data_IF_573260011163
#
_entry.id   IF_573260011163
#
_cell.length_a   1.000
_cell.length_b   1.000
_cell.length_c   1.000
_cell.angle_alpha   90.00
_cell.angle_beta   90.00
_cell.angle_gamma   90.00
#
_symmetry.space_group_name_H-M   'P 1'
#
loop_
_entity.id
_entity.type
_entity.pdbx_description
1 polymer ?
#
# COMPACT_ATOMS: atom_id res chain seq x y z
N UNK A 1 17.51 16.15 -5.56
CA UNK A 1 16.93 16.44 -3.98
C UNK A 1 17.37 15.52 -3.59
N UNK A 2 17.82 15.38 -1.98
CA UNK A 2 17.84 14.23 -0.61
C UNK A 2 16.39 14.27 -0.59
N UNK A 3 16.17 13.01 -0.30
CA UNK A 3 14.88 12.57 -0.04
C UNK A 3 13.82 13.38 1.18
N UNK A 4 14.98 13.52 2.32
CA UNK A 4 14.94 14.10 3.59
C UNK A 4 14.38 15.64 3.43
N UNK A 5 14.64 16.54 2.31
CA UNK A 5 14.52 17.72 2.49
C UNK A 5 13.29 18.10 0.94
N UNK A 6 12.93 16.96 0.84
CA UNK A 6 11.45 16.50 0.05
C UNK A 6 10.19 17.10 0.63
N UNK A 7 9.34 17.13 -0.10
CA UNK A 7 7.89 17.49 0.24
C UNK A 7 7.54 16.11 1.58
N UNK A 8 6.36 16.36 2.10
CA UNK A 8 6.09 15.53 3.19
C UNK A 8 5.35 14.33 2.78
N UNK A 9 5.69 13.21 2.79
CA UNK A 9 4.95 11.61 3.02
C UNK A 9 5.37 10.87 3.96
N UNK A 10 4.51 10.07 3.76
CA UNK A 10 4.32 9.36 5.08
C UNK A 10 4.50 7.41 4.27
N UNK A 11 4.95 6.54 5.23
CA UNK A 11 4.36 5.53 4.90
C UNK A 11 4.22 4.65 5.81
N UNK A 12 2.89 3.80 5.54
CA UNK A 12 2.38 3.23 6.77
C UNK A 12 3.24 1.68 7.12
N UNK A 13 2.99 1.31 8.00
CA UNK A 13 3.52 0.22 8.49
C UNK A 13 2.40 -0.68 9.63
N UNK A 14 2.28 -2.20 9.17
CA UNK A 14 1.22 -2.64 10.15
C UNK A 14 2.18 -3.37 11.37
N UNK A 15 1.39 -3.45 12.36
CA UNK A 15 1.94 -4.18 13.68
C UNK A 15 1.33 -5.35 14.09
N UNK A 16 1.95 -6.13 13.78
CA UNK A 16 0.90 -7.83 14.40
C UNK A 16 0.36 -7.86 15.79
N UNK A 17 -0.73 -8.52 16.11
CA UNK A 17 -1.45 -8.29 17.57
C UNK A 17 -0.30 -8.93 18.48
N UNK A 18 -0.71 -8.62 19.95
CA UNK A 18 0.78 -8.66 20.56
C UNK A 18 0.58 -9.77 21.61
N UNK A 19 -0.98 -10.23 21.58
CA UNK A 19 -0.88 -11.19 22.39
C UNK A 19 -0.31 -12.69 22.16
N UNK A 20 0.68 -13.07 22.91
CA UNK A 20 1.43 -14.14 23.38
C UNK A 20 0.82 -15.87 22.89
N UNK A 21 -0.53 -16.34 22.72
CA UNK A 21 -0.63 -17.01 21.56
C UNK A 21 -0.71 -17.81 20.67
N UNK A 22 0.15 -16.65 20.53
CA UNK A 22 0.25 -16.59 18.40
C UNK A 22 1.18 -17.32 17.69
N UNK A 23 1.95 -17.97 18.28
CA UNK A 23 2.67 -18.91 17.36
C UNK A 23 1.88 -19.57 15.76
N UNK A 24 0.84 -20.01 16.31
CA UNK A 24 0.31 -20.27 14.83
C UNK A 24 -0.18 -19.31 14.29
N UNK A 25 -0.41 -18.35 14.30
CA UNK A 25 -1.56 -16.66 13.86
C UNK A 25 -0.44 -16.59 12.74
N UNK A 26 0.54 -16.16 12.59
CA UNK A 26 1.45 -15.79 11.41
C UNK A 26 0.27 -15.77 10.02
N UNK A 27 1.09 -17.37 9.69
CA UNK A 27 0.41 -17.96 8.69
C UNK A 27 -1.06 -18.03 8.31
N UNK A 28 -2.01 -18.48 8.90
CA UNK A 28 -3.27 -18.46 9.22
C UNK A 28 -3.82 -16.71 9.13
N UNK A 29 -3.25 -15.42 9.39
CA UNK A 29 -3.66 -14.21 9.52
C UNK A 29 -3.49 -14.06 8.09
N UNK A 30 -2.15 -14.37 7.61
CA UNK A 30 -1.93 -14.17 6.22
C UNK A 30 -3.19 -14.61 5.24
N UNK A 31 -3.31 -15.87 5.56
CA UNK A 31 -4.27 -16.68 4.81
C UNK A 31 -6.05 -16.26 4.86
N UNK A 32 -6.01 -15.51 5.82
CA UNK A 32 -7.18 -15.24 6.19
C UNK A 32 -7.22 -13.60 5.70
N UNK A 33 -6.23 -12.84 5.55
CA UNK A 33 -6.07 -11.69 4.58
C UNK A 33 -5.87 -11.46 3.15
N UNK A 34 -5.60 -13.10 2.56
CA UNK A 34 -5.35 -13.61 1.19
C UNK A 34 -6.98 -13.95 0.87
N UNK A 35 -7.50 -14.24 1.74
CA UNK A 35 -8.70 -14.72 1.78
C UNK A 35 -9.88 -13.80 1.49
N UNK A 36 -9.60 -12.64 2.28
CA UNK A 36 -10.20 -11.49 2.76
C UNK A 36 -10.17 -10.67 1.40
N UNK A 37 -8.96 -10.14 0.77
CA UNK A 37 -8.68 -9.63 -0.48
C UNK A 37 -9.68 -10.27 -1.83
N UNK A 38 -9.74 -11.12 -1.71
CA UNK A 38 -10.58 -11.90 -2.68
C UNK A 38 -12.13 -12.02 -2.55
N UNK A 39 -12.56 -11.36 -1.12
CA UNK A 39 -13.93 -11.26 -0.77
C UNK A 39 -14.22 -10.05 -1.06
N UNK A 40 -13.81 -9.45 -0.32
CA UNK A 40 -13.94 -8.22 0.07
C UNK A 40 -13.44 -6.53 -0.90
N UNK A 41 -12.74 -7.41 -1.70
CA UNK A 41 -12.86 -6.24 -2.75
C UNK A 41 -12.54 -4.90 -3.20
N UNK A 42 -12.62 -4.70 -1.88
CA UNK A 42 -12.39 -2.68 -1.69
C UNK A 42 -11.08 -2.70 -0.77
N UNK A 43 -10.34 -1.13 -1.43
CA UNK A 43 -9.09 -1.07 -0.64
C UNK A 43 -8.52 -0.68 1.08
N UNK A 44 -10.01 0.04 1.41
CA UNK A 44 -10.14 0.65 2.50
C UNK A 44 -10.93 -1.02 3.38
N UNK A 45 -10.37 -1.45 4.79
CA UNK A 45 -11.09 -1.85 5.71
C UNK A 45 -10.61 -1.54 6.68
N UNK A 46 -11.54 -2.63 7.71
CA UNK A 46 -11.25 -2.11 9.50
C UNK A 46 -10.96 -3.83 10.26
N UNK A 47 -10.36 -4.49 9.29
CA UNK A 47 -10.53 -5.63 9.82
C UNK A 47 -9.08 -6.38 10.94
N UNK A 48 -8.23 -5.53 10.33
CA UNK A 48 -6.80 -5.11 11.34
C UNK A 48 -7.60 -4.65 12.99
N UNK A 49 -8.17 -3.30 12.88
CA UNK A 49 -8.23 -2.96 14.61
C UNK A 49 -9.67 -4.29 14.91
N UNK A 50 -10.54 -5.22 14.53
CA UNK A 50 -10.76 -6.36 14.65
C UNK A 50 -9.95 -7.37 15.13
N UNK A 51 -9.05 -7.57 14.50
CA UNK A 51 -8.05 -8.46 14.60
C UNK A 51 -6.82 -8.31 16.16
N UNK A 52 -6.75 -7.03 16.15
CA UNK A 52 -5.89 -6.70 17.09
C UNK A 52 -4.95 -5.68 16.61
N UNK A 53 -4.64 -6.34 15.36
CA UNK A 53 -3.71 -5.28 14.50
C UNK A 53 -3.84 -3.67 14.45
N UNK A 54 -2.61 -3.43 14.81
CA UNK A 54 -2.24 -1.81 14.60
C UNK A 54 -1.28 -1.04 13.34
N UNK A 55 -1.39 0.12 12.43
CA UNK A 55 -0.09 0.74 12.25
C UNK A 55 -0.05 2.16 12.29
N UNK A 56 0.52 2.60 11.72
CA UNK A 56 1.56 3.40 12.12
C UNK A 56 2.40 4.50 10.91
N UNK A 57 1.80 5.75 10.84
CA UNK A 57 2.56 6.41 9.81
C UNK A 57 3.60 7.00 10.41
N UNK A 58 4.86 6.62 9.34
CA UNK A 58 6.05 7.14 9.42
C UNK A 58 6.05 8.19 9.41
N UNK A 59 7.27 9.44 9.20
CA UNK A 59 7.59 10.39 8.31
C UNK A 59 8.93 9.80 7.60
N UNK A 60 8.51 10.06 5.96
CA UNK A 60 9.81 8.95 5.64
C UNK A 60 10.77 10.10 4.75
N UNK A 61 10.14 11.48 5.29
CA UNK A 61 11.65 12.65 5.23
C UNK A 61 12.69 12.09 6.87
N UNK A 62 11.94 12.03 8.07
CA UNK A 62 13.25 11.38 9.00
C UNK A 62 13.71 10.14 9.13
N UNK A 63 13.20 9.39 8.74
CA UNK A 63 13.39 7.94 8.31
C UNK A 63 14.73 8.59 6.85
N UNK A 64 14.63 8.95 5.89
CA UNK A 64 15.64 9.47 5.52
C UNK A 64 16.78 10.27 5.88
N UNK A 65 16.83 11.13 6.90
CA UNK A 65 17.60 11.85 7.48
C UNK A 65 18.12 10.71 8.63
N UNK A 66 17.65 9.99 9.22
CA UNK A 66 18.37 9.68 10.51
C UNK A 66 19.45 7.77 9.04
N UNK A 67 18.59 7.77 7.92
CA UNK A 67 19.52 6.83 7.14
C UNK A 67 18.61 5.40 7.25
N UNK A 68 18.02 5.33 7.35
CA UNK A 68 16.74 3.94 7.62
C UNK A 68 15.56 4.14 6.84
N UNK A 69 15.41 5.00 5.37
CA UNK A 69 14.44 5.16 4.56
C UNK A 69 13.98 3.38 4.07
N UNK A 70 15.41 3.39 3.42
CA UNK A 70 15.07 1.77 3.24
C UNK A 70 14.75 0.62 4.01
N UNK A 71 15.49 0.48 5.11
CA UNK A 71 15.06 -0.43 6.30
C UNK A 71 13.37 0.12 6.24
N UNK A 72 12.64 0.90 6.24
CA UNK A 72 11.55 1.50 6.16
C UNK A 72 10.67 0.77 5.15
N UNK A 73 11.31 1.31 4.12
CA UNK A 73 10.26 0.86 2.38
C UNK A 73 10.46 -1.13 2.86
N UNK A 74 11.28 -1.74 3.02
CA UNK A 74 11.27 -2.61 3.32
C UNK A 74 10.53 -3.67 4.71
N UNK A 75 10.44 -2.55 5.54
CA UNK A 75 9.44 -3.26 6.33
C UNK A 75 8.09 -3.20 6.13
N UNK A 76 7.23 -2.31 5.73
CA UNK A 76 6.63 -1.76 4.56
C UNK A 76 5.97 -2.29 3.96
N UNK A 77 7.08 -3.51 3.34
CA UNK A 77 6.27 -4.79 2.60
C UNK A 77 6.84 -6.21 2.81
N UNK A 78 6.43 -6.35 4.24
CA UNK A 78 7.24 -7.57 4.89
C UNK A 78 5.71 -8.51 5.16
N UNK A 79 5.64 -9.22 4.19
CA UNK A 79 4.70 -10.70 4.57
C UNK A 79 4.82 -11.36 5.17
N UNK A 80 4.32 -11.93 6.16
CA UNK A 80 5.08 -13.17 7.01
C UNK A 80 4.10 -14.34 6.22
N UNK A 81 4.37 -15.63 6.34
CA UNK A 81 5.96 -16.02 7.00
C UNK A 81 6.57 -15.88 5.76
N UNK A 82 6.74 -15.43 5.23
CA UNK A 82 7.36 -15.30 3.42
C UNK A 82 8.92 -14.72 3.98
N UNK A 83 8.39 -13.73 4.84
CA UNK A 83 10.06 -12.73 5.06
C UNK A 83 9.82 -12.89 6.21
N UNK A 84 11.47 -13.08 7.21
CA UNK A 84 11.49 -12.55 8.58
C UNK A 84 10.66 -11.09 9.47
N UNK A 85 9.97 -10.80 9.81
CA UNK A 85 9.49 -9.50 10.45
C UNK A 85 10.94 -8.71 11.48
N UNK A 86 11.07 -7.31 10.71
CA UNK A 86 12.03 -6.27 11.35
C UNK A 86 11.43 -6.37 12.75
N UNK A 87 11.89 -4.93 13.38
CA UNK A 87 11.65 -4.31 14.53
C UNK A 87 11.48 -2.66 13.71
N UNK A 88 10.45 -2.01 14.00
CA UNK A 88 10.66 -0.45 13.88
C UNK A 88 10.48 0.08 15.11
N UNK A 89 11.12 0.44 15.64
CA UNK A 89 11.17 1.39 17.15
C UNK A 89 10.51 0.74 18.15
N UNK A 90 11.25 -0.24 18.29
CA UNK A 90 11.01 -2.12 19.34
C UNK A 90 9.89 -2.84 19.48
N UNK A 91 8.89 -2.40 17.78
CA UNK A 91 7.67 -2.88 17.78
C UNK A 91 8.30 -4.05 16.26
N UNK A 92 7.65 -5.10 16.24
CA UNK A 92 7.53 -6.17 14.96
C UNK A 92 6.37 -5.16 14.26
N UNK A 93 6.76 -5.48 12.59
CA UNK A 93 6.53 -4.78 11.82
C UNK A 93 6.51 -5.90 10.71
N UNK A 94 5.23 -5.45 9.93
CA UNK A 94 4.71 -6.26 9.07
C UNK A 94 4.23 -4.95 7.56
N UNK A 95 3.88 -5.55 6.54
CA UNK A 95 2.88 -5.36 5.37
C UNK A 95 2.10 -4.04 5.78
N UNK A 96 2.33 -3.26 5.80
CA UNK A 96 1.50 -1.67 5.86
C UNK A 96 0.40 -1.94 5.12
N UNK A 97 0.17 -2.54 4.25
CA UNK A 97 -1.60 -3.11 3.28
C UNK A 97 -1.97 -3.75 3.59
N UNK A 98 -1.60 -4.78 5.01
CA UNK A 98 -2.49 -6.07 5.83
C UNK A 98 -3.20 -4.89 6.41
N UNK A 99 -2.89 -3.70 6.97
CA UNK A 99 -3.74 -2.90 7.95
C UNK A 99 -4.61 -2.02 6.66
N UNK A 100 -4.50 -1.91 5.94
CA UNK A 100 -5.08 -0.86 4.78
C UNK A 100 -3.90 -0.66 3.35
N UNK A 101 -4.77 -0.88 2.75
CA UNK A 101 -4.33 -1.03 0.59
C UNK A 101 -4.19 0.16 0.07
N UNK A 102 -4.72 1.26 0.65
CA UNK A 102 -5.10 2.47 -0.01
C UNK A 102 -5.12 3.85 1.19
N UNK A 103 -4.11 3.87 2.29
CA UNK A 103 -4.15 4.64 3.15
C UNK A 103 -4.01 5.98 2.99
N UNK A 104 -5.33 6.84 3.70
CA UNK A 104 -5.41 8.28 3.80
C UNK A 104 -4.34 8.85 4.13
N UNK A 105 -3.57 10.17 3.51
CA UNK A 105 -2.66 10.71 4.79
C UNK A 105 -3.39 11.14 6.21
N UNK A 106 -2.15 11.54 7.07
CA UNK A 106 -2.64 11.96 8.52
C UNK A 106 -1.78 13.37 8.67
N UNK A 107 -2.35 14.48 8.27
CA UNK A 107 -3.56 14.82 7.95
C UNK A 107 -4.42 14.61 6.99
N UNK A 108 -5.36 13.74 6.86
CA UNK A 108 -6.24 13.44 5.55
C UNK A 108 -7.06 15.08 5.02
N UNK A 109 -5.91 16.40 4.53
CA UNK A 109 -6.40 17.28 4.20
C UNK A 109 -6.46 17.82 2.85
N UNK A 110 -7.49 18.02 2.03
CA UNK A 110 -7.68 18.36 0.86
C UNK A 110 -7.58 17.08 -0.35
N UNK A 111 -7.52 17.52 -1.58
CA UNK A 111 -7.90 16.63 -2.23
C UNK A 111 -6.88 16.00 -2.62
N UNK A 112 -7.45 14.65 -2.51
CA UNK A 112 -6.24 13.43 -2.95
C UNK A 112 -6.61 12.61 -3.92
N UNK A 113 -5.21 12.23 -4.63
CA UNK A 113 -4.96 11.80 -5.29
C UNK A 113 -4.73 9.83 -5.25
N UNK A 114 -5.72 8.56 -5.45
CA UNK A 114 -5.21 7.38 -4.73
C UNK A 114 -4.73 6.77 -6.16
N UNK A 115 -3.60 6.45 -6.14
CA UNK A 115 -3.01 5.35 -7.28
C UNK A 115 -3.17 3.95 -6.41
N UNK A 116 -3.81 2.81 -7.21
CA UNK A 116 -4.44 1.97 -7.45
C UNK A 116 -3.12 0.89 -8.25
N UNK A 117 -2.85 -0.35 -7.44
CA UNK A 117 -1.91 -1.22 -8.64
C UNK A 117 -3.21 -2.46 -9.33
N UNK A 118 -4.01 -2.44 -8.41
CA UNK A 118 -5.27 -3.46 -9.16
C UNK A 118 -6.83 -2.66 -9.47
N UNK A 119 -7.26 -2.91 -9.87
CA UNK A 119 -9.06 -3.10 -9.88
C UNK A 119 -9.71 -3.34 -8.65
N UNK A 120 -10.54 -2.54 -8.00
CA UNK A 120 -11.56 -2.99 -6.80
C UNK A 120 -13.07 -2.80 -7.64
N UNK A 121 -13.96 -3.89 -7.07
CA UNK A 121 -15.32 -3.89 -7.38
C UNK A 121 -16.06 -2.86 -6.46
N UNK A 122 -15.16 -2.32 -5.56
CA UNK A 122 -16.05 -1.35 -4.38
C UNK A 122 -15.24 -0.30 -4.24
N UNK A 123 -15.03 0.52 -4.77
CA UNK A 123 -14.19 2.09 -4.31
C UNK A 123 -15.46 3.18 -3.73
N UNK A 124 -15.19 3.51 -2.81
CA UNK A 124 -15.97 4.42 -2.12
C UNK A 124 -15.76 5.54 -2.73
N UNK A 125 -17.16 6.29 -2.91
CA UNK A 125 -17.02 7.82 -3.32
C UNK A 125 -17.22 8.98 -2.05
N UNK A 126 -16.32 9.45 -2.10
CA UNK A 126 -15.76 10.45 -1.39
C UNK A 126 -15.58 11.80 -2.01
N UNK A 127 -16.53 12.80 -1.66
CA UNK A 127 -15.68 14.46 -1.94
C UNK A 127 -14.28 14.58 -2.15
N UNK A 128 -13.58 15.18 -2.97
CA UNK A 128 -12.37 15.21 -3.03
C UNK A 128 -11.23 14.07 -3.14
N UNK A 129 -11.70 13.17 -3.29
CA UNK A 129 -11.26 11.85 -3.26
C UNK A 129 -11.19 11.33 -4.80
N UNK A 130 -10.52 11.29 -5.46
CA UNK A 130 -10.02 10.40 -6.84
C UNK A 130 -8.61 9.04 -6.36
N UNK A 131 -9.70 7.75 -6.98
CA UNK A 131 -9.14 6.81 -7.50
C UNK A 131 -8.63 6.66 -8.52
N UNK A 132 -7.36 6.11 -9.15
CA UNK A 132 -7.13 5.68 -10.51
C UNK A 132 -6.52 4.03 -10.32
N UNK A 133 -7.20 3.00 -11.02
CA UNK A 133 -6.74 2.27 -11.28
C UNK A 133 -6.22 1.76 -12.43
N UNK A 134 -5.35 0.66 -12.50
CA UNK A 134 -5.04 0.02 -14.14
C UNK A 134 -6.35 -0.23 -14.78
N UNK A 135 -6.31 -0.29 -16.09
CA UNK A 135 -7.05 -0.55 -17.01
C UNK A 135 -7.24 -1.53 -17.44
N UNK A 136 -6.62 -2.82 -17.27
CA UNK A 136 -6.40 -4.08 -16.93
C UNK A 136 -5.85 -4.39 -15.97
N UNK A 137 -5.78 -6.00 -15.27
CA UNK A 137 -4.83 -6.45 -14.30
C UNK A 137 -3.20 -6.98 -14.68
N UNK A 138 -2.54 -5.99 -13.53
CA UNK A 138 -1.13 -6.29 -14.16
C UNK A 138 -0.28 -7.14 -14.37
N UNK A 139 0.10 -7.45 -15.40
CA UNK A 139 0.98 -8.52 -15.53
C UNK A 139 2.19 -9.24 -14.33
N UNK A 140 2.71 -8.14 -13.60
CA UNK A 140 3.04 -8.68 -12.65
C UNK A 140 2.74 -8.81 -11.43
N UNK A 141 2.96 -9.62 -10.03
CA UNK A 141 2.38 -10.31 -9.11
C UNK A 141 2.89 -9.61 -8.05
N UNK A 142 2.79 -9.67 -6.83
CA UNK A 142 3.77 -9.66 -5.54
C UNK A 142 4.80 -10.58 -5.55
N UNK A 143 4.77 -12.15 -5.91
CA UNK A 143 5.59 -13.02 -5.94
C UNK A 143 6.59 -12.93 -6.35
N UNK A 144 5.94 -13.10 -7.94
CA UNK A 144 6.91 -13.60 -9.31
C UNK A 144 7.35 -12.38 -9.59
N UNK A 145 8.12 -11.84 -9.31
CA UNK A 145 8.68 -10.30 -9.88
C UNK A 145 10.34 -10.74 -10.51
N UNK A 146 10.49 -11.96 -11.16
CA UNK A 146 11.40 -12.07 -11.79
C UNK A 146 11.60 -12.93 -12.99
N UNK A 147 10.14 -12.48 -13.47
CA UNK A 147 10.42 -12.23 -14.80
C UNK A 147 10.28 -10.71 -15.47
N UNK A 148 11.64 -10.48 -16.39
CA UNK A 148 11.56 -9.07 -17.05
C UNK A 148 10.99 -8.54 -17.86
N UNK A 149 10.29 -9.32 -18.71
CA UNK A 149 9.27 -9.19 -19.92
C UNK A 149 7.76 -8.58 -19.10
N UNK A 150 7.00 -9.47 -17.86
CA UNK A 150 6.44 -8.91 -16.82
C UNK A 150 6.11 -7.67 -16.38
N UNK A 151 7.34 -7.51 -16.04
CA UNK A 151 7.51 -6.21 -15.25
C UNK A 151 8.26 -4.96 -16.65
N UNK A 152 7.99 -5.02 -17.42
CA UNK A 152 8.76 -4.30 -18.55
C UNK A 152 7.01 -4.29 -18.83
N UNK A 153 6.31 -5.15 -19.19
CA UNK A 153 4.55 -4.65 -19.77
C UNK A 153 3.69 -3.99 -18.22
N UNK A 154 4.16 -4.29 -17.35
CA UNK A 154 3.51 -3.65 -16.43
C UNK A 154 3.78 -2.03 -16.39
N UNK A 155 4.79 -1.94 -16.52
CA UNK A 155 5.83 -0.32 -17.00
C UNK A 155 4.73 -0.30 -18.14
N UNK A 156 4.71 -0.62 -19.30
CA UNK A 156 4.01 -0.20 -20.10
C UNK A 156 2.46 0.34 -19.91
N UNK A 157 1.67 -0.40 -19.26
CA UNK A 157 0.36 -0.55 -19.08
C UNK A 157 0.53 0.73 -18.10
N UNK A 158 1.45 0.92 -17.14
CA UNK A 158 0.99 2.27 -16.22
C UNK A 158 1.14 3.31 -17.18
N UNK A 159 1.99 3.61 -18.10
CA UNK A 159 2.50 4.74 -19.04
C UNK A 159 1.01 4.93 -20.12
N UNK A 160 0.32 3.76 -20.57
CA UNK A 160 -0.79 4.30 -21.49
C UNK A 160 -2.23 4.65 -20.44
N UNK A 161 -2.29 3.95 -18.79
CA UNK A 161 -3.06 4.52 -18.41
C UNK A 161 -2.88 6.03 -17.87
N UNK A 162 -1.51 6.30 -17.77
CA UNK A 162 -1.37 7.75 -17.09
C UNK A 162 -1.87 8.61 -18.64
N UNK A 163 -1.05 8.52 -19.88
CA UNK A 163 -1.44 9.15 -20.87
C UNK A 163 -2.76 9.07 -20.94
N UNK A 164 -3.34 8.23 -21.06
CA UNK A 164 -5.19 7.93 -20.82
C UNK A 164 -6.05 8.83 -20.15
N UNK A 165 -5.80 9.11 -18.59
CA UNK A 165 -5.93 9.67 -17.41
C UNK A 165 -5.73 10.95 -17.74
N UNK A 166 -4.70 12.01 -18.31
CA UNK A 166 -4.28 13.13 -18.48
C UNK A 166 -5.10 13.71 -19.63
N UNK A 167 -5.44 12.63 -20.42
CA UNK A 167 -6.28 13.10 -22.21
C UNK A 167 -7.80 13.23 -21.71
N UNK A 168 -7.87 12.02 -20.70
CA UNK A 168 -9.50 12.71 -20.38
C UNK A 168 -9.66 13.97 -19.12
N UNK A 169 -9.07 14.10 -18.40
CA UNK A 169 -8.03 15.36 -17.69
C UNK A 169 -8.95 16.66 -18.17
N UNK A 170 -7.49 16.33 -19.66
CA UNK A 170 -7.76 17.55 -19.96
C UNK A 170 -8.75 18.32 -21.25
N UNK A 171 -9.24 16.66 -21.73
CA UNK A 171 -10.85 16.82 -22.15
C UNK A 171 -11.92 17.70 -21.53
N UNK A 172 -11.51 17.51 -20.25
CA UNK A 172 -12.97 18.13 -19.36
C UNK A 172 -12.75 19.65 -18.75
N UNK A 173 -11.39 20.07 -19.22
CA UNK A 173 -11.37 21.16 -18.95
C UNK A 173 -11.51 22.09 -19.99
N UNK A 174 -11.97 21.75 -21.26
CA UNK A 174 -12.29 21.99 -22.16
C UNK A 174 -14.01 22.49 -22.40
N UNK A 175 -14.22 23.29 -21.43
CA UNK A 175 -15.68 24.22 -21.11
C UNK A 175 -15.59 25.44 -20.36
#
# INVERSE_FOLDING_TARGET
>A
AKIADGPSFQILIGHPPTNSASGLTGAAMTFAYEAELHIVNAPHFNWAEKVGMTATFVDARDAARSGKLADLVIAAATIPPIFRTPEWDGQRVIDGGMADQAPMPDPDDGPTLVLLTRQYRRLPDVPGRLYVAPSKETPADKIDFTDPAKLRETWSLGEKDGEKFLNERNKGKEI
#
